data_IF_302762360824
#
_entry.id   IF_302762360824
#
_cell.length_a   1.000
_cell.length_b   1.000
_cell.length_c   1.000
_cell.angle_alpha   90.00
_cell.angle_beta   90.00
_cell.angle_gamma   90.00
#
_symmetry.space_group_name_H-M   'P 1'
#
loop_
_entity.id
_entity.type
_entity.pdbx_description
1 polymer ?
#
# COMPACT_ATOMS: atom_id res chain seq x y z
N UNK A 1 3.51 -2.18 -11.40
CA UNK A 1 3.52 -2.71 -10.15
C UNK A 1 4.69 -2.16 -9.80
N UNK A 2 4.53 -1.51 -8.75
CA UNK A 2 6.58 -0.85 -8.11
C UNK A 2 6.43 -1.55 -6.75
N UNK A 3 6.89 -2.06 -6.32
CA UNK A 3 7.08 -2.23 -4.66
C UNK A 3 8.39 -3.43 -4.58
N UNK A 4 9.03 -3.20 -3.40
CA UNK A 4 10.65 -3.96 -2.87
C UNK A 4 10.12 -5.18 -3.16
N UNK A 5 8.33 -5.41 -3.59
CA UNK A 5 8.15 -6.79 -3.17
C UNK A 5 8.45 -8.02 -4.71
N UNK A 6 9.08 -9.51 -4.25
CA UNK A 6 9.35 -10.25 -5.28
C UNK A 6 7.74 -10.24 -6.39
N UNK A 7 7.81 -9.79 -7.73
CA UNK A 7 6.10 -10.06 -8.46
C UNK A 7 5.68 -11.09 -8.22
N UNK A 8 6.35 -12.74 -8.00
CA UNK A 8 5.62 -13.85 -7.47
C UNK A 8 4.90 -13.75 -6.47
N UNK A 9 5.49 -12.95 -5.48
CA UNK A 9 4.35 -12.29 -4.43
C UNK A 9 3.28 -11.41 -4.11
N UNK A 10 3.27 -10.83 -5.70
CA UNK A 10 2.13 -9.76 -5.49
C UNK A 10 0.64 -10.48 -6.14
N UNK A 11 -0.30 -10.80 -5.34
CA UNK A 11 -1.90 -10.76 -5.99
C UNK A 11 -2.79 -9.27 -5.90
N UNK A 12 -3.78 -9.83 -6.85
CA UNK A 12 -4.47 -8.82 -6.91
C UNK A 12 -6.00 -9.38 -6.27
N UNK A 13 -6.68 -8.40 -5.22
CA UNK A 13 -7.90 -8.68 -5.24
C UNK A 13 -8.93 -7.58 -4.68
N UNK A 14 -9.83 -8.13 -6.06
CA UNK A 14 -11.14 -7.26 -6.12
C UNK A 14 -10.69 -5.79 -7.06
N UNK A 15 -11.19 -4.45 -6.37
CA UNK A 15 -9.95 -2.87 -6.72
C UNK A 15 -8.82 -2.75 -6.39
N UNK A 16 -8.22 -3.05 -5.53
CA UNK A 16 -7.12 -2.66 -4.86
C UNK A 16 -5.86 -4.09 -5.21
N UNK A 17 -4.82 -3.85 -5.03
CA UNK A 17 -3.69 -4.70 -5.55
C UNK A 17 -2.66 -4.42 -4.52
N UNK A 18 -2.63 -5.31 -3.37
CA UNK A 18 -1.50 -5.74 -3.02
C UNK A 18 -1.87 -6.62 -1.84
N UNK A 19 -1.43 -8.04 -1.65
CA UNK A 19 -1.88 -9.05 -1.00
C UNK A 19 -0.30 -9.40 -0.26
N UNK A 20 0.09 -8.76 0.76
CA UNK A 20 1.89 -9.20 1.29
C UNK A 20 1.50 -10.82 1.52
N UNK A 21 2.05 -11.38 0.90
CA UNK A 21 1.93 -13.02 1.03
C UNK A 21 3.70 -13.62 2.23
N UNK A 22 4.10 -12.27 2.65
CA UNK A 22 5.15 -13.13 3.38
C UNK A 22 4.38 -13.46 5.15
N UNK A 23 3.43 -13.12 5.25
CA UNK A 23 2.74 -13.61 6.72
C UNK A 23 2.26 -14.84 6.15
N UNK A 24 1.66 -15.65 4.93
CA UNK A 24 1.25 -16.17 4.43
C UNK A 24 2.59 -17.95 4.35
N UNK A 25 3.68 -16.67 4.20
CA UNK A 25 4.70 -18.34 4.16
C UNK A 25 5.61 -18.32 5.34
N UNK A 26 5.26 -17.42 6.50
CA UNK A 26 5.60 -17.61 7.79
C UNK A 26 4.78 -18.52 8.54
N UNK A 27 3.41 -18.98 7.84
CA UNK A 27 2.30 -19.87 8.49
C UNK A 27 2.77 -20.83 7.91
N UNK A 28 2.77 -21.46 6.54
CA UNK A 28 3.09 -21.95 6.07
C UNK A 28 4.58 -23.18 6.32
N UNK A 29 5.32 -22.52 6.48
CA UNK A 29 6.84 -23.03 6.58
C UNK A 29 7.45 -22.96 4.54
N UNK A 30 6.73 -21.69 4.26
CA UNK A 30 7.71 -21.84 3.07
C UNK A 30 7.48 -22.91 1.62
N UNK A 31 6.83 -24.06 1.85
CA UNK A 31 6.86 -24.43 1.06
C UNK A 31 5.08 -24.73 0.13
N UNK A 32 4.16 -24.00 0.77
CA UNK A 32 3.00 -24.02 0.08
C UNK A 32 2.35 -22.89 0.21
N UNK A 33 3.14 -21.82 -0.19
CA UNK A 33 2.57 -20.21 -0.07
C UNK A 33 2.57 -19.69 -1.49
N UNK A 34 1.92 -20.80 -2.43
CA UNK A 34 1.12 -20.26 -3.91
C UNK A 34 0.08 -18.94 -3.46
N UNK A 35 -0.02 -18.37 -3.04
CA UNK A 35 -1.36 -17.17 -2.84
C UNK A 35 -2.45 -17.22 -3.79
N UNK A 36 -2.62 -18.64 -3.70
CA UNK A 36 -4.42 -19.10 -4.31
C UNK A 36 -4.81 -19.52 -3.07
N UNK A 37 -5.65 -19.18 -3.85
CA UNK A 37 -7.21 -18.69 -2.45
C UNK A 37 -7.53 -18.26 -1.47
N UNK A 38 -6.54 -16.91 -1.64
CA UNK A 38 -6.54 -16.08 -0.93
C UNK A 38 -8.12 -14.99 -1.23
N UNK A 39 -8.49 -14.57 -0.27
CA UNK A 39 -9.41 -13.71 -0.15
C UNK A 39 -9.95 -12.58 1.14
N UNK A 40 -10.57 -12.57 1.63
CA UNK A 40 -10.79 -11.28 2.81
C UNK A 40 -12.39 -12.46 3.67
N UNK A 41 -12.44 -12.65 4.62
CA UNK A 41 -13.76 -13.11 5.21
C UNK A 41 -14.50 -11.32 5.64
N UNK A 42 -13.83 -10.49 5.95
CA UNK A 42 -14.40 -9.29 5.86
C UNK A 42 -13.94 -8.03 6.46
N UNK A 43 -13.99 -6.92 6.22
CA UNK A 43 -13.59 -5.64 6.62
C UNK A 43 -14.14 -4.60 7.33
N UNK A 44 -13.57 -4.14 8.28
CA UNK A 44 -13.74 -3.39 9.64
C UNK A 44 -12.96 -2.03 8.82
N UNK A 45 -13.70 -0.92 8.96
CA UNK A 45 -12.85 0.49 8.99
C UNK A 45 -13.17 1.63 10.03
N UNK A 46 -12.32 1.78 10.18
CA UNK A 46 -11.82 2.51 11.65
C UNK A 46 -11.80 4.01 11.40
N UNK A 47 -13.11 5.04 12.33
CA UNK A 47 -13.12 6.29 11.80
C UNK A 47 -12.46 7.30 12.49
N UNK A 48 -11.14 7.59 12.31
CA UNK A 48 -9.55 8.63 12.79
C UNK A 48 -10.53 9.56 13.23
N UNK A 49 -10.83 10.27 12.32
CA UNK A 49 -11.51 11.73 12.48
C UNK A 49 -11.96 11.85 13.77
N UNK A 50 -13.26 10.69 13.98
CA UNK A 50 -13.85 10.82 15.72
C UNK A 50 -12.95 10.44 16.41
N UNK A 51 -12.38 9.48 16.47
CA UNK A 51 -10.95 9.32 17.65
C UNK A 51 -10.30 10.56 17.97
N UNK A 52 -9.16 11.38 16.93
CA UNK A 52 -8.54 12.20 17.04
C UNK A 52 -9.65 13.39 17.94
N UNK A 53 -11.04 13.59 17.45
CA UNK A 53 -11.70 14.68 17.95
C UNK A 53 -11.98 14.23 19.39
N UNK A 54 -12.47 13.08 20.01
CA UNK A 54 -12.42 12.92 21.16
C UNK A 54 -11.34 12.44 22.01
N UNK A 55 -10.22 12.58 21.21
CA UNK A 55 -8.88 12.49 22.97
C UNK A 55 -8.20 14.10 22.88
N UNK A 56 -7.89 13.85 23.88
CA UNK A 56 -7.02 15.58 24.12
C UNK A 56 -5.84 15.46 23.83
N UNK A 57 -5.03 14.32 23.83
CA UNK A 57 -3.44 14.56 23.19
C UNK A 57 -3.33 12.63 22.04
N UNK A 58 -2.16 12.78 22.12
CA UNK A 58 -1.55 11.73 21.31
C UNK A 58 -1.99 10.21 21.75
N UNK A 59 -1.43 10.00 23.37
CA UNK A 59 -1.54 9.48 24.22
C UNK A 59 -3.42 8.56 24.29
N UNK A 60 -3.83 9.49 24.51
CA UNK A 60 -5.27 9.16 24.81
C UNK A 60 -5.83 8.90 23.00
N UNK A 61 -5.53 9.23 22.25
CA UNK A 61 -5.66 8.79 20.65
C UNK A 61 -5.50 7.26 20.09
N UNK A 62 -4.35 7.27 20.90
CA UNK A 62 -3.56 5.42 20.68
C UNK A 62 -4.60 4.64 21.56
N UNK A 63 -4.66 4.78 22.75
CA UNK A 63 -5.54 3.97 23.83
C UNK A 63 -6.92 3.79 22.92
N UNK A 64 -7.80 4.98 22.65
CA UNK A 64 -8.86 4.64 21.50
C UNK A 64 -8.56 3.79 20.89
N UNK A 65 -7.74 4.26 20.00
CA UNK A 65 -7.64 3.30 18.58
C UNK A 65 -7.48 1.93 18.59
N UNK A 66 -6.73 1.32 20.16
CA UNK A 66 -6.32 -0.04 20.20
C UNK A 66 -7.70 -0.65 20.88
N UNK A 67 -8.80 0.29 21.52
CA UNK A 67 -10.08 -0.18 21.61
C UNK A 67 -10.96 -0.97 20.78
N UNK A 68 -10.76 -0.11 19.52
CA UNK A 68 -11.51 -0.06 18.22
C UNK A 68 -10.66 -1.42 17.32
N UNK A 69 -9.90 -1.40 17.40
CA UNK A 69 -9.24 -2.31 16.75
C UNK A 69 -9.25 -4.08 17.35
N UNK A 70 -9.24 -4.06 18.75
CA UNK A 70 -9.81 -4.81 19.43
C UNK A 70 -10.89 -5.76 19.37
N UNK A 71 -12.07 -4.28 19.42
CA UNK A 71 -13.63 -4.65 18.99
C UNK A 71 -13.42 -5.36 17.72
N UNK A 72 -12.74 -4.65 16.41
CA UNK A 72 -12.49 -5.05 14.94
C UNK A 72 -11.69 -6.42 14.81
N UNK A 73 -10.73 -7.07 15.27
CA UNK A 73 -10.35 -7.87 15.34
C UNK A 73 -10.97 -9.20 16.06
N UNK A 74 -11.51 -8.40 17.30
CA UNK A 74 -12.55 -9.76 17.72
C UNK A 74 -13.34 -10.11 17.23
N UNK A 75 -14.26 -8.71 15.87
CA UNK A 75 -15.72 -9.16 15.67
C UNK A 75 -14.88 -9.91 13.76
N UNK A 76 -13.96 -9.88 13.68
CA UNK A 76 -13.39 -10.57 12.63
C UNK A 76 -13.32 -12.10 12.72
N UNK A 77 -12.30 -12.43 13.52
CA UNK A 77 -12.62 -13.55 14.16
C UNK A 77 -13.64 -14.50 14.53
N UNK A 78 -14.95 -13.93 15.55
CA UNK A 78 -16.22 -14.11 15.52
C UNK A 78 -16.73 -14.58 13.87
N UNK A 79 -16.68 -13.73 13.00
CA UNK A 79 -17.04 -13.85 11.51
C UNK A 79 -16.63 -14.95 10.94
N UNK A 80 -15.21 -15.37 11.26
CA UNK A 80 -14.32 -16.33 10.82
C UNK A 80 -15.11 -17.26 11.12
N UNK A 81 -15.21 -17.64 12.64
CA UNK A 81 -15.57 -18.59 13.23
C UNK A 81 -17.28 -18.94 12.65
N UNK A 82 -17.80 -17.97 12.55
CA UNK A 82 -19.53 -18.10 11.91
C UNK A 82 -18.99 -19.10 10.53
N UNK A 83 -18.63 -18.54 9.83
CA UNK A 83 -18.31 -18.59 8.32
C UNK A 83 -18.11 -19.73 8.09
N UNK A 84 -16.95 -19.92 8.79
CA UNK A 84 -16.13 -21.60 8.46
C UNK A 84 -17.36 -22.78 8.96
N UNK A 85 -17.63 -22.91 9.89
CA UNK A 85 -19.00 -23.31 10.28
C UNK A 85 -19.91 -23.44 8.85
N UNK A 86 -20.90 -22.53 8.62
CA UNK A 86 -21.81 -23.04 7.61
C UNK A 86 -20.99 -22.91 6.39
N UNK A 87 -19.44 -22.56 6.26
CA UNK A 87 -18.94 -23.41 5.15
C UNK A 87 -18.65 -25.14 5.28
N UNK A 88 -18.79 -25.50 6.25
CA UNK A 88 -18.56 -26.93 6.50
C UNK A 88 -19.90 -27.89 6.22
N UNK A 89 -21.05 -26.74 7.27
CA UNK A 89 -22.32 -27.61 7.13
C UNK A 89 -23.04 -27.47 5.62
N UNK A 90 -22.18 -26.74 4.56
CA UNK A 90 -22.32 -26.78 3.12
C UNK A 90 -23.57 -25.55 2.66
N UNK A 91 -23.65 -24.55 3.53
CA UNK A 91 -24.04 -23.44 3.03
C UNK A 91 -23.43 -22.60 1.75
N UNK A 92 -22.01 -22.75 1.71
CA UNK A 92 -20.90 -22.38 0.63
C UNK A 92 -20.82 -23.25 -0.69
N UNK A 93 -21.36 -23.74 -0.88
CA UNK A 93 -20.69 -25.49 -1.91
C UNK A 93 -20.38 -24.89 -2.86
N UNK A 94 -19.92 -23.40 -3.49
CA UNK A 94 -19.05 -22.96 -4.47
C UNK A 94 -18.12 -23.05 -3.64
N UNK A 95 -17.70 -22.20 -2.57
CA UNK A 95 -16.56 -21.82 -2.04
C UNK A 95 -16.41 -22.51 -1.48
N UNK A 96 -16.99 -24.35 -0.67
CA UNK A 96 -16.23 -25.27 -0.94
C UNK A 96 -15.40 -25.97 -1.90
N UNK A 97 -16.01 -26.03 -2.56
CA UNK A 97 -15.61 -26.71 -3.73
C UNK A 97 -14.34 -26.48 -4.28
N UNK A 98 -14.16 -24.83 -4.42
CA UNK A 98 -13.56 -24.49 -5.28
C UNK A 98 -11.99 -23.82 -4.14
N UNK A 99 -12.55 -23.54 -3.06
CA UNK A 99 -11.57 -22.70 -2.15
C UNK A 99 -11.38 -23.91 -1.11
N UNK A 100 -11.83 -24.74 -0.65
CA UNK A 100 -11.88 -25.63 0.88
C UNK A 100 -12.04 -25.10 1.45
N UNK A 101 -11.49 -24.08 2.18
CA UNK A 101 -11.51 -23.29 3.35
C UNK A 101 -11.27 -21.86 3.23
N UNK A 102 -11.54 -21.08 4.57
CA UNK A 102 -10.89 -19.89 4.41
C UNK A 102 -9.45 -19.54 4.95
N UNK A 103 -8.89 -20.60 5.29
CA UNK A 103 -7.46 -20.08 5.86
C UNK A 103 -6.93 -19.57 5.58
N UNK A 104 -6.29 -19.14 4.01
CA UNK A 104 -5.55 -18.18 3.27
C UNK A 104 -6.39 -16.82 3.61
N UNK A 105 -7.51 -16.78 3.87
CA UNK A 105 -8.61 -15.60 4.15
C UNK A 105 -8.23 -14.64 4.92
N UNK A 106 -7.92 -12.93 4.66
CA UNK A 106 -7.51 -11.98 5.58
C UNK A 106 -8.68 -11.67 6.26
N UNK A 107 -8.61 -11.53 7.29
CA UNK A 107 -9.49 -10.56 8.39
C UNK A 107 -8.62 -9.06 8.06
N UNK A 108 -9.45 -8.31 7.63
CA UNK A 108 -8.85 -6.84 7.28
C UNK A 108 -9.68 -5.75 8.14
N UNK A 109 -8.31 -4.88 8.03
CA UNK A 109 -8.85 -3.58 9.44
C UNK A 109 -8.20 -2.76 8.30
N UNK A 110 -9.03 -1.35 8.59
CA UNK A 110 -8.88 -0.78 7.17
C UNK A 110 -9.25 0.83 7.91
N UNK A 111 -8.87 1.61 7.51
CA UNK A 111 -9.21 3.43 7.70
C UNK A 111 -9.52 4.46 7.24
N UNK A 112 -10.00 5.76 7.16
CA UNK A 112 -10.67 6.42 6.81
C UNK A 112 -10.25 8.11 7.20
N UNK A 113 -9.80 8.69 6.86
CA UNK A 113 -9.88 10.51 7.04
C UNK A 113 -8.42 11.00 7.97
N UNK A 114 -7.48 10.25 7.31
CA UNK A 114 -6.25 10.75 8.34
C UNK A 114 -6.12 12.25 8.10
N UNK A 115 -6.46 12.66 6.59
CA UNK A 115 -6.22 13.95 7.03
C UNK A 115 -7.24 15.12 7.93
N UNK A 116 -8.44 14.50 8.19
CA UNK A 116 -9.30 15.20 9.05
C UNK A 116 -9.11 14.62 10.58
N UNK A 117 -7.90 13.41 10.69
CA UNK A 117 -8.01 13.10 11.64
C UNK A 117 -6.42 14.23 12.44
N UNK A 118 -5.66 14.68 11.31
CA UNK A 118 -4.47 15.63 11.45
C UNK A 118 -5.63 17.24 12.15
N UNK A 119 -6.69 17.22 11.22
CA UNK A 119 -7.03 18.72 11.75
C UNK A 119 -8.02 18.43 12.88
N UNK A 120 -8.47 17.83 13.14
CA UNK A 120 -9.19 17.53 14.90
C UNK A 120 -8.39 17.39 15.92
N UNK A 121 -6.87 16.43 15.76
CA UNK A 121 -6.26 16.25 16.50
C UNK A 121 -5.55 17.64 17.42
N UNK A 122 -5.99 17.91 18.59
CA UNK A 122 -6.04 19.04 19.59
C UNK A 122 -4.88 19.44 19.77
N UNK A 123 -3.57 19.11 19.74
CA UNK A 123 -1.84 18.78 19.53
C UNK A 123 -1.69 19.19 17.78
N UNK A 124 -1.86 18.85 17.22
CA UNK A 124 -2.13 19.07 15.74
C UNK A 124 -2.36 20.47 14.75
N UNK A 125 -3.74 20.31 14.92
CA UNK A 125 -4.90 21.40 13.93
C UNK A 125 -3.94 21.32 12.64
N UNK A 126 -3.60 20.32 12.10
CA UNK A 126 -3.22 20.74 10.58
C UNK A 126 -3.31 19.38 9.57
N UNK A 127 -3.53 19.56 8.70
CA UNK A 127 -4.09 18.85 7.57
C UNK A 127 -2.95 17.47 6.78
N UNK A 128 -3.02 17.08 6.37
CA UNK A 128 -2.07 15.65 5.42
C UNK A 128 -1.26 16.55 4.85
N UNK A 129 -1.37 17.58 4.33
CA UNK A 129 0.07 18.54 3.56
C UNK A 129 1.30 18.84 4.58
N UNK A 130 1.38 18.90 5.66
CA UNK A 130 2.13 19.48 6.72
C UNK A 130 2.89 17.91 7.26
N UNK A 131 4.27 18.19 7.53
CA UNK A 131 4.99 17.31 7.77
C UNK A 131 4.74 16.67 9.15
N UNK A 132 3.92 17.03 10.32
CA UNK A 132 3.74 16.74 11.53
C UNK A 132 2.28 15.89 11.19
N UNK A 133 1.62 16.35 10.55
CA UNK A 133 0.27 15.06 10.54
C UNK A 133 1.02 13.60 9.45
N UNK A 134 1.87 14.42 8.40
CA UNK A 134 2.43 12.79 7.59
C UNK A 134 3.59 12.04 8.84
N UNK A 135 4.13 12.56 9.64
CA UNK A 135 4.30 11.56 10.96
C UNK A 135 3.90 11.06 11.11
N UNK A 136 2.88 11.73 12.13
CA UNK A 136 1.50 11.43 12.86
C UNK A 136 0.45 10.01 11.63
N UNK A 137 0.88 10.11 10.73
CA UNK A 137 -0.10 9.13 10.15
C UNK A 137 0.92 7.89 10.00
N UNK A 138 1.81 8.31 9.75
CA UNK A 138 3.07 7.01 9.43
C UNK A 138 2.97 6.56 10.79
N UNK A 139 3.28 7.13 11.38
CA UNK A 139 3.36 6.37 13.12
C UNK A 139 2.05 5.31 13.33
N UNK A 140 0.99 5.95 13.00
CA UNK A 140 -0.30 5.48 13.38
C UNK A 140 -0.48 4.23 12.53
N UNK A 141 -0.06 4.32 11.07
CA UNK A 141 -0.17 3.15 10.35
C UNK A 141 0.75 2.01 11.02
N UNK A 142 2.13 2.34 11.26
CA UNK A 142 3.02 1.95 11.98
C UNK A 142 2.64 0.59 13.20
N UNK A 143 1.74 1.45 14.29
CA UNK A 143 0.98 1.14 15.29
C UNK A 143 -0.10 0.34 14.84
N UNK A 144 -0.63 0.43 13.91
CA UNK A 144 -1.99 -0.42 13.44
C UNK A 144 -1.14 -1.92 13.16
N UNK A 145 -0.18 -1.94 12.21
CA UNK A 145 0.65 -2.69 11.75
C UNK A 145 0.96 -3.86 12.70
N UNK A 146 1.60 -3.16 14.09
CA UNK A 146 2.20 -3.89 14.91
C UNK A 146 0.97 -4.74 16.19
N UNK A 147 -0.22 -3.76 16.16
CA UNK A 147 -0.98 -4.42 16.59
C UNK A 147 -1.83 -5.96 15.63
N UNK A 148 -1.83 -5.58 14.30
CA UNK A 148 -2.71 -6.26 14.01
C UNK A 148 -1.35 -7.91 13.67
N UNK A 149 0.00 -7.55 14.17
CA UNK A 149 0.92 -9.15 14.33
C UNK A 149 0.14 -9.37 15.38
N UNK A 150 -0.09 -8.74 16.66
CA UNK A 150 -0.53 -9.10 18.11
C UNK A 150 -1.66 -10.16 17.85
N UNK A 151 -2.47 -9.38 16.94
CA UNK A 151 -3.89 -10.33 17.01
C UNK A 151 -3.63 -11.69 16.01
N UNK A 152 -2.46 -11.76 15.25
CA UNK A 152 -2.57 -12.88 14.57
C UNK A 152 -1.55 -13.98 15.57
N UNK A 153 -1.02 -13.62 16.32
CA UNK A 153 -0.56 -14.76 16.89
C UNK A 153 -1.47 -15.06 18.15
N UNK A 154 -2.37 -14.26 18.18
CA UNK A 154 -3.80 -14.39 19.58
C UNK A 154 -4.87 -15.20 19.07
N UNK A 155 -5.04 -14.96 18.10
CA UNK A 155 -6.33 -15.86 17.10
C UNK A 155 -5.56 -17.03 16.48
N UNK A 156 -4.36 -16.62 15.80
CA UNK A 156 -4.10 -17.82 14.31
C UNK A 156 -4.46 -17.25 13.40
N UNK A 157 -5.20 -16.07 13.47
CA UNK A 157 -5.80 -16.27 11.94
C UNK A 157 -4.59 -14.70 10.90
N UNK A 158 -5.08 -14.96 10.12
CA UNK A 158 -4.22 -13.93 8.99
C UNK A 158 -5.05 -12.62 9.21
N UNK A 159 -3.99 -11.66 9.29
CA UNK A 159 -4.81 -10.21 9.57
C UNK A 159 -4.10 -9.23 8.80
N UNK A 160 -4.82 -8.26 8.03
CA UNK A 160 -4.13 -6.71 7.63
C UNK A 160 -4.47 -5.92 7.45
N UNK A 161 -3.83 -4.35 7.00
CA UNK A 161 -3.91 -3.50 7.42
C UNK A 161 -4.83 -2.99 5.83
N UNK A 162 -5.68 -2.21 5.22
CA UNK A 162 -6.36 -1.67 3.77
C UNK A 162 -6.26 -0.20 4.18
N UNK A 163 -5.89 0.61 3.00
CA UNK A 163 -6.43 1.43 2.89
C UNK A 163 -7.83 1.72 2.33
N UNK A 164 -8.88 1.65 3.29
CA UNK A 164 -10.41 1.16 2.37
C UNK A 164 -10.68 2.34 1.33
N UNK A 165 -11.53 1.53 0.51
CA UNK A 165 -12.38 2.01 -0.50
C UNK A 165 -13.60 2.49 -0.10
N UNK A 166 -13.73 3.76 0.54
CA UNK A 166 -15.23 3.93 1.74
C UNK A 166 -15.87 4.53 0.69
N UNK A 167 -16.47 4.57 -0.57
CA UNK A 167 -17.57 5.26 -0.87
C UNK A 167 -18.77 5.50 -0.24
N UNK A 168 -18.99 4.93 0.45
CA UNK A 168 -20.73 5.27 1.11
C UNK A 168 -20.02 5.60 2.54
N UNK A 169 -19.35 4.80 3.36
CA UNK A 169 -18.66 5.34 4.74
C UNK A 169 -17.96 6.47 4.75
N UNK A 170 -17.10 7.32 4.09
CA UNK A 170 -16.93 8.30 4.30
C UNK A 170 -17.97 9.61 3.87
N UNK A 171 -18.91 9.75 3.72
CA UNK A 171 -19.91 10.43 3.92
C UNK A 171 -20.83 9.82 4.60
N UNK A 172 -20.95 8.80 5.33
CA UNK A 172 -21.97 8.37 6.21
C UNK A 172 -21.33 8.29 7.71
N UNK A 173 -20.34 8.18 7.71
CA UNK A 173 -19.76 8.45 8.81
C UNK A 173 -19.57 10.07 9.40
N UNK A 174 -19.24 10.87 8.29
CA UNK A 174 -19.03 12.98 8.24
C UNK A 174 -20.38 12.90 8.45
N UNK A 175 -21.30 12.55 8.05
CA UNK A 175 -22.96 12.90 8.56
C UNK A 175 -23.42 13.09 10.16
N UNK A 176 -22.68 11.31 10.19
CA UNK A 176 -23.27 11.26 11.49
C UNK A 176 -22.16 11.71 12.49
N UNK A 177 -20.81 12.30 12.09
CA UNK A 177 -20.08 12.82 13.09
C UNK A 177 -20.46 14.68 13.08
N UNK A 178 -21.08 14.87 12.68
CA UNK A 178 -21.42 16.88 12.02
C UNK A 178 -23.05 16.46 12.88
N UNK A 179 -23.74 15.48 12.79
CA UNK A 179 -24.94 15.40 13.80
C UNK A 179 -25.03 15.37 15.24
N UNK A 180 -23.88 14.48 15.56
CA UNK A 180 -23.28 14.09 17.06
C UNK A 180 -22.20 15.35 17.74
N UNK A 181 -21.49 16.42 16.82
CA UNK A 181 -20.42 17.10 17.28
C UNK A 181 -20.26 18.22 16.13
N UNK A 182 -21.46 19.13 15.85
CA UNK A 182 -21.41 20.13 15.52
C UNK A 182 -19.82 20.92 14.82
N UNK A 183 -19.07 20.91 15.99
CA UNK A 183 -17.66 21.70 15.43
C UNK A 183 -16.50 20.75 14.67
N UNK A 184 -16.64 19.10 14.76
CA UNK A 184 -16.23 18.44 14.38
C UNK A 184 -15.73 18.83 12.51
N UNK A 185 -14.51 18.83 12.24
CA UNK A 185 -14.00 19.45 11.03
C UNK A 185 -14.09 17.95 10.41
N UNK A 186 -14.73 18.42 8.86
CA UNK A 186 -14.74 17.62 7.81
C UNK A 186 -14.18 17.83 6.58
N UNK A 187 -14.17 17.34 5.46
CA UNK A 187 -13.04 17.63 4.34
C UNK A 187 -14.06 18.87 3.37
N UNK A 188 -15.12 18.68 3.61
CA UNK A 188 -16.24 19.80 2.89
C UNK A 188 -15.75 21.14 2.97
N UNK A 189 -15.64 21.86 1.96
CA UNK A 189 -15.55 22.74 1.94
C UNK A 189 -16.75 24.19 2.27
N UNK A 190 -16.61 25.35 2.75
CA UNK A 190 -17.65 26.25 2.46
C UNK A 190 -19.20 25.68 2.97
N UNK A 191 -19.17 24.65 4.58
CA UNK A 191 -20.38 24.19 4.44
C UNK A 191 -21.24 23.34 3.37
N UNK A 192 -20.32 22.60 2.83
CA UNK A 192 -21.17 21.49 1.55
C UNK A 192 -21.00 20.56 2.46
N UNK A 193 -21.66 19.26 1.54
CA UNK A 193 -22.09 17.77 2.03
C UNK A 193 -20.86 17.29 2.99
N UNK A 194 -20.90 17.34 4.20
CA UNK A 194 -19.51 16.66 4.67
C UNK A 194 -19.54 15.13 4.60
N UNK A 195 -17.86 15.15 4.33
CA UNK A 195 -17.48 14.00 3.88
C UNK A 195 -16.61 13.77 4.56
N UNK A 196 -15.47 12.81 4.58
CA UNK A 196 -13.87 12.44 5.11
C UNK A 196 -13.19 11.62 3.83
N UNK A 197 -11.62 12.14 3.96
CA UNK A 197 -10.58 11.63 2.67
C UNK A 197 -10.77 9.86 2.76
N UNK A 198 -10.71 9.26 1.83
CA UNK A 198 -10.18 8.04 1.65
C UNK A 198 -9.09 7.57 2.43
N UNK A 199 -8.86 6.66 3.58
CA UNK A 199 -7.59 6.27 4.08
C UNK A 199 -6.80 7.33 4.84
N UNK A 200 -5.67 7.59 4.21
CA UNK A 200 -5.03 8.36 4.51
C UNK A 200 -3.93 9.21 3.23
N UNK A 201 -5.00 9.56 2.38
CA UNK A 201 -4.97 10.25 1.01
C UNK A 201 -5.09 11.74 1.44
N UNK A 202 -4.89 12.91 0.35
CA UNK A 202 -4.68 13.67 0.22
C UNK A 202 -5.99 14.64 0.54
N UNK A 203 -6.12 15.51 0.67
CA UNK A 203 -7.44 16.04 -0.05
C UNK A 203 -7.39 16.20 -1.35
N UNK A 204 -8.81 16.17 -2.00
CA UNK A 204 -8.54 15.92 -3.18
C UNK A 204 -8.01 17.56 -4.41
N UNK A 205 -8.34 18.39 -3.20
CA UNK A 205 -8.52 20.03 -3.77
C UNK A 205 -6.76 20.52 -3.82
N UNK A 206 -5.63 19.41 -3.21
CA UNK A 206 -4.64 20.00 -3.00
C UNK A 206 -3.43 20.62 -3.96
N UNK A 207 -3.76 19.95 -5.04
CA UNK A 207 -2.71 20.49 -5.79
C UNK A 207 -2.63 19.51 -7.46
N UNK A 208 -2.74 20.51 -8.57
CA UNK A 208 -2.59 20.20 -9.63
C UNK A 208 -1.35 19.30 -10.40
N UNK A 209 -0.38 19.24 -9.30
CA UNK A 209 0.99 18.60 -9.74
C UNK A 209 0.97 17.52 -8.93
N UNK A 210 0.72 16.18 -10.14
CA UNK A 210 0.91 14.60 -9.50
C UNK A 210 2.25 13.98 -8.79
N UNK A 211 3.28 14.96 -9.17
CA UNK A 211 4.14 14.45 -8.92
C UNK A 211 4.29 14.78 -7.12
N UNK A 212 4.17 16.12 -6.97
CA UNK A 212 3.87 16.77 -5.73
C UNK A 212 3.16 16.11 -4.71
N UNK A 213 1.68 15.63 -5.29
CA UNK A 213 0.91 14.64 -4.27
C UNK A 213 1.76 13.41 -4.28
N UNK A 214 2.44 12.66 -5.55
CA UNK A 214 2.86 11.29 -5.24
C UNK A 214 4.74 11.35 -3.79
N UNK A 215 5.24 12.43 -3.80
CA UNK A 215 6.22 12.93 -3.12
C UNK A 215 5.66 12.39 -1.62
N UNK A 216 3.83 12.81 -1.12
CA UNK A 216 3.53 12.67 -0.06
C UNK A 216 3.08 11.51 0.46
N UNK A 217 2.93 10.49 -0.82
CA UNK A 217 1.51 9.61 -0.69
C UNK A 217 2.57 8.03 -0.88
N UNK A 218 3.76 8.16 -1.54
CA UNK A 218 4.29 7.31 -1.66
C UNK A 218 5.09 6.27 -0.42
N UNK A 219 5.40 7.30 0.97
CA UNK A 219 5.84 6.43 1.85
C UNK A 219 4.31 6.54 2.61
N UNK A 220 3.18 6.55 2.81
CA UNK A 220 2.16 6.14 3.43
C UNK A 220 1.71 5.34 2.86
N UNK A 221 1.60 5.56 0.99
CA UNK A 221 0.82 3.82 0.64
C UNK A 221 1.51 2.77 0.74
N UNK A 222 2.40 3.40 0.74
CA UNK A 222 3.60 1.96 1.19
C UNK A 222 3.46 0.75 2.51
N UNK A 223 3.27 1.31 3.17
CA UNK A 223 3.00 1.02 4.71
C UNK A 223 1.62 -0.03 4.42
N UNK A 224 0.58 -0.14 3.83
CA UNK A 224 -0.40 -0.41 4.04
C UNK A 224 -0.19 -2.77 3.48
N UNK A 225 -0.39 -3.04 3.90
CA UNK A 225 -0.34 -4.60 3.72
C UNK A 225 -1.30 -5.20 3.01
N UNK A 226 -2.25 -4.41 2.64
CA UNK A 226 -3.41 -5.01 1.77
C UNK A 226 -3.55 -3.95 0.96
N UNK A 227 -4.98 -3.88 0.18
CA UNK A 227 -5.27 -2.69 -0.96
C UNK A 227 -4.66 -1.76 -0.38
N UNK A 228 -4.56 -1.14 -1.42
CA UNK A 228 -3.72 0.72 -1.39
C UNK A 228 -4.08 1.31 -2.89
N UNK A 229 -4.23 2.29 -3.54
CA UNK A 229 -4.47 2.76 -4.76
C UNK A 229 -4.23 4.53 -4.22
N UNK A 230 -3.31 4.60 -5.48
CA UNK A 230 -3.08 6.56 -6.04
C UNK A 230 -4.00 6.48 -7.08
N UNK A 231 -4.65 7.29 -7.41
CA UNK A 231 -5.92 7.65 -8.88
C UNK A 231 -5.11 8.84 -9.23
N UNK A 232 -4.57 8.90 -10.55
CA UNK A 232 -4.23 9.90 -11.37
C UNK A 232 -5.28 10.99 -11.59
N UNK A 233 -6.09 11.34 -11.19
CA UNK A 233 -7.23 12.16 -11.90
C UNK A 233 -7.09 12.92 -13.05
N UNK A 234 -7.30 12.80 -14.07
CA UNK A 234 -7.15 13.94 -15.48
C UNK A 234 -8.18 14.24 -15.65
N UNK A 235 -8.39 15.40 -16.33
CA UNK A 235 -9.44 15.87 -16.44
C UNK A 235 -9.77 15.76 -18.04
N UNK A 236 -8.90 14.66 -18.67
CA UNK A 236 -9.36 14.36 -19.74
C UNK A 236 -8.39 13.22 -20.21
N UNK A 237 -8.94 12.39 -21.76
CA UNK A 237 -7.60 11.79 -22.24
C UNK A 237 -6.44 12.47 -22.45
N UNK A 238 -5.10 11.82 -21.99
CA UNK A 238 -3.80 11.96 -22.15
C UNK A 238 -3.85 11.75 -24.44
N UNK A 239 -3.38 13.01 -24.77
CA UNK A 239 -3.09 12.70 -26.23
C UNK A 239 -2.55 11.61 -27.09
N UNK A 240 -1.79 10.91 -26.28
CA UNK A 240 -1.71 9.64 -27.47
C UNK A 240 -1.40 8.70 -26.59
N UNK A 241 -0.68 7.26 -26.78
CA UNK A 241 0.09 6.02 -25.24
C UNK A 241 1.18 6.73 -25.33
N UNK A 242 1.70 7.13 -26.25
CA UNK A 242 2.93 7.29 -25.98
C UNK A 242 3.14 8.33 -24.26
N UNK A 243 2.40 8.99 -24.31
CA UNK A 243 2.29 10.24 -23.22
C UNK A 243 1.59 9.29 -21.29
N UNK A 244 0.61 8.53 -22.14
CA UNK A 244 0.45 7.80 -20.92
C UNK A 244 1.46 6.50 -20.52
N UNK A 245 2.28 6.33 -21.61
CA UNK A 245 3.42 5.16 -21.31
C UNK A 245 4.81 6.01 -20.23
N UNK A 246 5.03 7.44 -20.98
CA UNK A 246 6.17 8.19 -20.47
C UNK A 246 5.75 8.60 -18.46
N UNK A 247 4.35 8.94 -18.92
CA UNK A 247 3.89 9.21 -17.24
C UNK A 247 4.17 7.92 -16.54
N UNK A 248 3.41 6.74 -16.63
CA UNK A 248 3.54 5.47 -15.75
C UNK A 248 4.85 5.19 -15.63
N UNK A 249 6.14 4.98 -16.76
CA UNK A 249 7.85 5.05 -16.55
C UNK A 249 8.06 5.87 -15.55
N UNK A 250 7.94 7.25 -15.40
CA UNK A 250 8.44 7.71 -15.15
C UNK A 250 7.70 7.56 -13.57
N UNK A 251 6.60 8.03 -13.16
CA UNK A 251 5.72 7.07 -12.00
C UNK A 251 6.82 6.02 -11.66
N UNK A 252 6.74 4.56 -12.45
CA UNK A 252 7.71 3.78 -12.23
C UNK A 252 8.83 3.46 -11.55
N UNK A 253 9.82 4.52 -12.08
CA UNK A 253 11.08 5.01 -11.54
C UNK A 253 11.64 5.71 -10.60
N UNK A 254 10.59 6.43 -10.01
CA UNK A 254 10.62 6.79 -8.96
C UNK A 254 9.76 7.38 -7.85
N UNK A 255 9.23 6.00 -7.71
CA UNK A 255 8.15 6.10 -6.57
C UNK A 255 7.91 4.37 -6.31
N UNK A 256 7.85 4.18 -4.70
CA UNK A 256 7.88 2.41 -4.43
C UNK A 256 6.03 2.31 -4.67
N UNK A 257 5.67 3.41 -4.85
CA UNK A 257 3.79 3.06 -4.76
C UNK A 257 3.35 2.00 -5.52
N UNK A 258 2.74 0.48 -4.82
CA UNK A 258 2.54 -0.65 -5.06
C UNK A 258 1.04 -0.52 -6.03
N UNK A 259 0.55 0.28 -6.12
CA UNK A 259 -0.75 0.97 -7.42
C UNK A 259 -0.79 1.75 -7.48
N UNK A 260 -0.94 2.52 -9.10
CA UNK A 260 -1.77 3.72 -9.20
C UNK A 260 -2.81 3.47 -10.64
N UNK A 261 -3.34 4.00 -10.97
CA UNK A 261 -4.49 4.61 -11.90
C UNK A 261 -4.32 5.83 -12.79
N UNK A 262 -4.32 5.54 -14.25
CA UNK A 262 -4.68 6.91 -14.88
C UNK A 262 -6.35 7.00 -15.12
N UNK A 263 -6.93 7.69 -14.62
CA UNK A 263 -8.64 8.33 -14.64
C UNK A 263 -8.72 9.30 -15.29
N UNK A 264 -8.99 9.40 -16.53
CA UNK A 264 -9.45 10.69 -16.89
C UNK A 264 -11.17 10.28 -17.11
N UNK A 265 -11.42 11.59 -16.98
CA UNK A 265 -13.45 12.52 -16.97
C UNK A 265 -13.03 12.12 -18.57
N UNK A 266 -14.53 11.52 -18.63
CA UNK A 266 -15.45 11.42 -20.07
C UNK A 266 -16.62 11.87 -19.89
N UNK A 267 -17.31 12.14 -20.79
CA UNK A 267 -19.21 12.46 -21.15
C UNK A 267 -19.23 11.49 -21.93
N UNK A 268 -20.63 10.83 -22.53
CA UNK A 268 -21.19 9.94 -23.04
C UNK A 268 -22.52 11.37 -23.76
N UNK A 269 -22.62 11.45 -24.86
CA UNK A 269 -23.76 11.90 -25.25
C UNK A 269 -24.23 10.48 -26.19
N UNK A 270 -26.16 10.06 -26.13
CA UNK A 270 -26.72 9.23 -26.65
C UNK A 270 -26.61 9.56 -28.10
N UNK A 271 -26.47 10.25 -28.75
CA UNK A 271 -26.30 10.45 -30.54
C UNK A 271 -25.19 10.72 -30.28
N UNK A 272 -24.00 11.19 -29.97
CA UNK A 272 -22.90 11.70 -30.58
C UNK A 272 -21.46 10.77 -29.99
N UNK A 273 -21.95 9.76 -28.72
CA UNK A 273 -21.39 8.95 -28.22
C UNK A 273 -20.36 9.60 -27.15
N UNK A 274 -19.06 9.30 -27.20
CA UNK A 274 -17.93 9.49 -26.56
C UNK A 274 -17.20 11.18 -26.61
N UNK A 275 -17.51 11.94 -25.50
CA UNK A 275 -16.74 13.62 -25.86
C UNK A 275 -15.71 13.55 -24.65
N UNK A 276 -14.61 13.88 -24.93
CA UNK A 276 -13.71 13.80 -23.91
C UNK A 276 -13.80 15.01 -22.67
N UNK A 277 -13.44 14.87 -21.68
CA UNK A 277 -13.34 15.51 -19.98
C UNK A 277 -15.18 15.77 -19.93
N UNK A 278 -15.11 16.45 -18.78
CA UNK A 278 -16.20 17.04 -18.25
C UNK A 278 -17.03 17.93 -19.22
N UNK A 279 -18.20 17.18 -19.55
CA UNK A 279 -18.99 17.93 -20.73
C UNK A 279 -20.78 17.58 -20.44
N UNK A 280 -21.55 18.25 -19.27
CA UNK A 280 -22.91 18.25 -18.91
C UNK A 280 -23.87 18.05 -20.23
N UNK A 281 -23.08 19.23 -21.50
CA UNK A 281 -24.04 19.28 -22.45
C UNK A 281 -23.46 18.77 -23.40
N UNK A 282 -23.75 18.13 -24.62
CA UNK A 282 -23.13 17.88 -25.75
C UNK A 282 -22.60 19.13 -27.01
N UNK A 283 -21.84 19.41 -27.31
CA UNK A 283 -21.41 20.56 -27.61
C UNK A 283 -21.67 20.45 -29.11
N UNK A 284 -22.36 19.21 -29.97
CA UNK A 284 -22.98 18.88 -30.90
C UNK A 284 -23.94 19.03 -31.19
N UNK A 285 -24.95 18.55 -30.49
CA UNK A 285 -26.46 18.28 -30.37
C UNK A 285 -27.38 19.42 -29.07
N UNK A 286 -26.28 20.15 -28.80
CA UNK A 286 -26.89 20.49 -27.10
C UNK A 286 -27.80 19.79 -26.27
N UNK A 287 -28.13 18.39 -26.03
CA UNK A 287 -28.35 17.39 -25.80
C UNK A 287 -27.82 17.29 -24.50
N UNK A 288 -28.15 16.86 -23.44
CA UNK A 288 -27.30 16.56 -21.80
C UNK A 288 -26.32 15.28 -22.14
N UNK A 289 -25.91 15.06 -21.43
CA UNK A 289 -24.41 14.16 -21.45
C UNK A 289 -24.64 13.25 -20.41
N UNK A 290 -24.06 11.92 -20.01
CA UNK A 290 -23.54 11.45 -19.22
C UNK A 290 -22.22 11.42 -18.70
N UNK A 291 -21.76 12.57 -17.26
CA UNK A 291 -20.47 12.51 -17.64
C UNK A 291 -19.93 11.13 -16.25
N UNK A 292 -18.85 10.42 -16.76
CA UNK A 292 -18.40 9.57 -16.33
C UNK A 292 -16.76 9.72 -15.55
N UNK A 293 -16.90 9.65 -14.10
CA UNK A 293 -15.38 9.64 -13.56
C UNK A 293 -15.17 8.42 -12.67
N UNK A 294 -13.79 7.95 -11.91
CA UNK A 294 -13.93 7.30 -10.74
C UNK A 294 -14.23 7.65 -9.16
N UNK A 295 -15.12 6.76 -9.26
CA UNK A 295 -15.65 7.39 -7.81
C UNK A 295 -14.59 6.90 -6.71
N UNK A 296 -14.40 5.35 -6.60
CA UNK A 296 -13.06 4.89 -5.96
C UNK A 296 -12.06 3.56 -6.12
N UNK A 297 -13.01 2.65 -6.88
CA UNK A 297 -12.54 1.78 -7.36
C UNK A 297 -12.94 1.32 -8.90
N UNK A 298 -14.33 2.01 -9.65
CA UNK A 298 -14.52 2.12 -10.68
C UNK A 298 -15.23 3.36 -11.40
N UNK A 299 -15.42 3.14 -12.72
CA UNK A 299 -16.19 4.46 -13.26
C UNK A 299 -17.73 4.06 -13.21
N UNK A 300 -18.16 5.76 -13.39
CA UNK A 300 -19.70 5.23 -12.37
C UNK A 300 -20.16 6.59 -13.17
N UNK A 301 -21.63 7.30 -13.30
CA UNK A 301 -22.03 8.44 -13.98
C UNK A 301 -22.23 9.33 -12.72
N UNK A 302 -21.29 10.35 -12.72
CA UNK A 302 -21.06 11.39 -11.21
C UNK A 302 -22.73 11.37 -10.77
N UNK A 303 -23.38 12.06 -11.92
CA UNK A 303 -24.76 11.67 -11.32
C UNK A 303 -25.52 10.88 -10.37
N UNK A 304 -25.17 9.66 -10.63
CA UNK A 304 -25.41 8.15 -9.54
C UNK A 304 -24.74 8.56 -8.07
N UNK A 305 -24.05 9.20 -7.98
CA UNK A 305 -22.97 9.21 -6.82
C UNK A 305 -23.64 9.74 -5.86
N UNK A 306 -23.27 9.28 -4.39
CA UNK A 306 -23.85 9.81 -2.89
C UNK A 306 -23.69 11.32 -3.17
N UNK A 307 -24.03 11.98 -1.99
CA UNK A 307 -23.85 13.45 -1.97
C UNK A 307 -22.62 13.92 -1.48
N UNK A 308 -21.90 13.13 -0.39
CA UNK A 308 -20.76 13.41 -0.09
C UNK A 308 -19.67 13.19 -1.29
N UNK A 309 -19.49 11.78 -1.99
CA UNK A 309 -18.72 11.55 -3.14
C UNK A 309 -19.06 12.43 -4.42
N UNK A 310 -20.00 13.20 -4.26
CA UNK A 310 -20.52 14.22 -5.74
C UNK A 310 -19.73 15.68 -4.94
N UNK A 311 -19.97 16.17 -3.29
CA UNK A 311 -18.80 16.95 -3.27
C UNK A 311 -17.95 16.92 -3.36
N UNK A 312 -16.63 16.35 -3.08
CA UNK A 312 -15.85 15.47 -3.64
C UNK A 312 -14.75 15.33 -4.72
N UNK A 313 -16.12 15.60 -5.68
CA UNK A 313 -16.19 15.52 -7.18
C UNK A 313 -15.96 16.72 -7.55
N UNK A 314 -16.63 17.95 -7.04
CA UNK A 314 -16.90 19.28 -6.98
C UNK A 314 -15.42 20.23 -6.50
N UNK A 315 -14.87 19.60 -5.64
CA UNK A 315 -13.94 19.97 -5.07
C UNK A 315 -12.52 19.67 -5.59
N UNK A 316 -12.67 18.53 -6.52
CA UNK A 316 -11.36 17.96 -6.57
C UNK A 316 -11.01 19.07 -7.93
N UNK A 317 -9.41 18.72 -7.87
CA UNK A 317 -8.54 19.22 -8.89
C UNK A 317 -7.85 17.92 -10.02
N UNK A 318 -7.99 18.16 -10.79
CA UNK A 318 -7.45 17.22 -11.96
C UNK A 318 -5.64 18.00 -11.85
N UNK A 319 -5.06 16.93 -12.16
CA UNK A 319 -3.79 16.71 -12.16
C UNK A 319 -3.54 16.81 -13.96
N UNK A 320 -2.58 18.27 -13.93
CA UNK A 320 -1.60 18.89 -15.26
C UNK A 320 -0.34 18.28 -15.16
N UNK A 321 -0.42 17.19 -16.67
CA UNK A 321 0.32 16.05 -16.39
C UNK A 321 2.02 17.05 -17.01
N UNK A 322 1.42 17.99 -18.04
CA UNK A 322 2.36 18.83 -18.87
C UNK A 322 2.85 19.64 -17.50
N UNK A 323 2.57 20.33 -16.95
CA UNK A 323 3.46 21.19 -15.99
C UNK A 323 3.51 20.53 -14.28
N UNK A 324 3.44 19.27 -14.38
CA UNK A 324 3.97 18.52 -13.41
C UNK A 324 5.78 18.24 -13.12
N UNK A 325 6.38 18.84 -12.25
CA UNK A 325 7.61 18.13 -12.28
C UNK A 325 8.03 17.17 -11.05
N UNK A 326 8.55 16.13 -11.45
CA UNK A 326 9.64 15.46 -10.49
C UNK A 326 10.57 16.41 -9.83
N UNK A 327 10.90 16.23 -8.58
CA UNK A 327 11.89 16.88 -7.70
C UNK A 327 12.89 15.79 -8.48
N UNK A 328 13.98 16.43 -9.11
CA UNK A 328 15.11 15.90 -9.46
C UNK A 328 16.55 14.99 -8.78
N UNK A 329 16.54 15.31 -7.18
CA UNK A 329 17.24 15.87 -6.15
C UNK A 329 17.61 14.92 -5.25
N UNK A 330 16.71 14.35 -4.48
CA UNK A 330 16.59 13.82 -3.36
C UNK A 330 17.42 11.81 -3.47
N UNK A 331 16.26 11.17 -4.67
CA UNK A 331 16.75 9.71 -4.62
C UNK A 331 17.42 9.31 -5.40
N UNK A 332 18.27 10.11 -6.34
CA UNK A 332 19.45 9.42 -7.40
C UNK A 332 20.93 10.03 -6.61
N UNK A 333 20.62 11.01 -6.05
CA UNK A 333 21.95 11.44 -5.05
C UNK A 333 22.45 10.75 -3.74
N UNK A 334 21.38 10.49 -3.00
CA UNK A 334 21.41 9.53 -2.03
C UNK A 334 21.79 8.31 -2.64
N UNK A 335 21.10 7.66 -3.18
CA UNK A 335 21.43 6.28 -3.34
C UNK A 335 22.81 6.34 -3.96
N UNK A 336 23.43 7.40 -4.71
CA UNK A 336 24.80 7.10 -5.16
C UNK A 336 25.67 7.26 -3.90
N UNK A 337 25.18 8.60 -3.10
CA UNK A 337 26.14 8.99 -2.48
C UNK A 337 26.60 7.52 -1.77
N UNK A 338 25.11 6.83 -1.05
CA UNK A 338 25.55 5.74 -0.42
C UNK A 338 25.79 4.60 -0.99
N UNK A 339 25.63 4.52 -1.98
CA UNK A 339 26.25 3.42 -2.84
C UNK A 339 27.84 3.94 -3.04
N UNK A 340 28.52 5.24 -3.10
CA UNK A 340 29.58 5.65 -3.16
C UNK A 340 29.99 5.92 -1.60
N UNK A 341 29.64 6.05 -0.48
CA UNK A 341 29.83 5.74 0.76
C UNK A 341 29.98 3.99 0.89
N UNK A 342 29.16 3.13 0.65
CA UNK A 342 29.60 1.70 0.54
C UNK A 342 30.29 1.34 0.13
N UNK A 343 31.04 1.83 -1.35
CA UNK A 343 31.88 1.53 -2.29
C UNK A 343 33.05 1.95 -1.83
N UNK A 344 33.42 2.88 -1.13
CA UNK A 344 34.35 3.53 -0.22
C UNK A 344 34.79 2.77 1.37
N UNK A 345 33.58 2.48 1.43
CA UNK A 345 33.92 1.11 2.80
C UNK A 345 34.15 0.15 2.40
N UNK A 346 33.95 -0.26 1.14
CA UNK A 346 34.10 -1.79 0.82
C UNK A 346 35.61 -1.81 0.65
N UNK A 347 35.91 -0.66 -0.20
CA UNK A 347 37.32 -1.03 -0.51
C UNK A 347 38.85 -1.68 0.55
N UNK A 348 38.41 -1.38 1.79
CA UNK A 348 38.90 -1.92 2.77
C UNK A 348 38.81 -3.36 3.12
N UNK A 349 37.57 -4.00 2.50
CA UNK A 349 37.29 -5.67 3.07
C UNK A 349 37.75 -6.57 1.65
N UNK A 350 38.55 -5.97 0.65
CA UNK A 350 38.90 -6.65 -0.90
C UNK A 350 39.47 -8.19 -0.37
N UNK A 351 38.72 -8.81 -0.93
CA UNK A 351 39.15 -10.17 -1.58
C UNK A 351 38.06 -11.29 -0.27
N UNK A 352 37.24 -10.43 0.13
CA UNK A 352 36.45 -11.16 1.07
C UNK A 352 35.18 -12.09 0.79
N UNK A 353 34.64 -13.42 0.82
CA UNK A 353 33.21 -13.95 0.83
C UNK A 353 33.12 -14.08 1.98
N UNK A 354 31.19 -13.44 1.88
CA UNK A 354 30.49 -13.61 3.28
C UNK A 354 29.41 -14.68 2.97
N UNK A 355 29.06 -15.58 3.44
CA UNK A 355 28.21 -16.75 3.28
C UNK A 355 26.98 -15.68 4.15
N UNK A 356 26.22 -15.46 3.92
CA UNK A 356 24.56 -15.05 4.71
C UNK A 356 23.88 -16.28 4.46
N UNK A 357 23.70 -16.77 6.04
CA UNK A 357 22.51 -17.51 6.18
C UNK A 357 21.85 -17.63 7.75
N UNK A 358 20.48 -18.31 7.81
CA UNK A 358 20.31 -18.23 9.25
C UNK A 358 20.20 -19.88 9.89
N UNK A 359 19.76 -20.04 11.23
CA UNK A 359 19.66 -21.23 11.59
C UNK A 359 18.71 -22.33 11.52
N UNK A 360 17.70 -21.76 10.68
CA UNK A 360 16.46 -22.81 10.47
C UNK A 360 16.79 -23.09 8.38
N UNK A 361 17.57 -22.52 7.65
CA UNK A 361 17.86 -22.62 6.59
C UNK A 361 18.44 -23.89 5.56
N UNK A 362 17.03 -25.10 5.11
CA UNK A 362 18.04 -26.16 4.99
C UNK A 362 19.02 -26.03 3.17
N UNK A 363 18.64 -25.06 2.63
CA UNK A 363 19.62 -24.64 1.68
C UNK A 363 20.75 -23.97 1.49
N UNK A 364 20.86 -23.56 3.23
CA UNK A 364 22.54 -23.09 3.49
C UNK A 364 23.61 -23.76 3.61
N UNK A 365 22.94 -25.51 3.87
CA UNK A 365 24.00 -26.60 3.87
C UNK A 365 24.43 -26.66 2.24
N UNK A 366 23.64 -26.71 1.18
CA UNK A 366 23.65 -27.15 0.10
C UNK A 366 24.60 -25.88 -0.90
N UNK A 367 24.88 -24.69 0.27
CA UNK A 367 25.46 -23.51 -0.39
C UNK A 367 27.20 -24.10 0.23
N UNK A 368 27.31 -24.23 1.33
CA UNK A 368 28.47 -24.46 2.16
C UNK A 368 28.97 -25.61 1.86
N UNK A 369 28.08 -26.89 1.05
CA UNK A 369 29.03 -27.78 0.29
C UNK A 369 28.96 -27.53 -0.82
N UNK A 370 28.66 -26.52 -1.44
CA UNK A 370 29.07 -26.46 -3.23
C UNK A 370 30.19 -25.40 -2.61
N UNK A 371 30.52 -24.74 -1.61
CA UNK A 371 31.68 -23.50 -1.80
C UNK A 371 32.66 -24.45 -1.11
N UNK A 372 32.71 -25.23 -0.43
CA UNK A 372 34.00 -26.30 0.11
C UNK A 372 34.25 -27.51 -0.64
N UNK A 373 33.54 -27.75 -1.67
CA UNK A 373 33.91 -28.61 -3.20
C UNK A 373 34.39 -27.70 -3.61
N UNK A 374 34.42 -26.95 -3.59
CA UNK A 374 35.11 -25.55 -4.80
C UNK A 374 36.17 -25.22 -4.58
N UNK A 375 36.88 -25.60 -3.11
CA UNK A 375 38.26 -24.91 -2.55
C UNK A 375 37.94 -23.43 -2.02
N UNK A 376 36.96 -22.75 -2.03
CA UNK A 376 36.36 -21.10 -2.28
C UNK A 376 36.10 -21.23 -0.28
N UNK A 377 37.21 -20.34 -0.10
CA UNK A 377 36.96 -19.23 1.44
C UNK A 377 36.31 -18.80 1.42
N UNK A 378 35.33 -18.70 2.56
CA UNK A 378 34.46 -17.63 3.42
C UNK A 378 33.86 -17.62 4.56
N UNK A 379 33.60 -16.48 4.95
CA UNK A 379 32.88 -16.42 6.27
C UNK A 379 31.55 -16.32 6.47
N UNK A 380 31.35 -17.17 7.71
CA UNK A 380 29.88 -17.09 7.55
C UNK A 380 28.71 -16.01 8.61
N UNK A 381 28.25 -15.14 8.09
CA UNK A 381 27.15 -14.42 8.87
C UNK A 381 26.13 -14.92 8.82
N UNK A 382 26.02 -15.00 10.01
CA UNK A 382 24.46 -15.57 10.69
C UNK A 382 23.07 -14.02 10.45
N UNK A 383 21.96 -13.87 9.54
CA UNK A 383 21.89 -12.92 8.72
C UNK A 383 20.78 -12.33 10.07
N UNK A 384 20.24 -13.39 11.32
CA UNK A 384 19.64 -12.91 12.49
C UNK A 384 19.96 -11.58 13.50
N UNK A 385 21.47 -12.68 13.58
CA UNK A 385 22.27 -11.52 14.38
C UNK A 385 23.31 -10.34 13.77
N UNK A 386 23.01 -10.50 12.67
CA UNK A 386 23.79 -9.42 11.98
C UNK A 386 23.27 -8.29 11.05
N UNK A 387 22.12 -7.97 11.68
CA UNK A 387 21.00 -6.78 11.17
C UNK A 387 21.88 -5.87 10.02
N UNK A 388 22.97 -5.02 10.83
CA UNK A 388 24.03 -4.00 10.63
C UNK A 388 24.24 -4.79 8.84
N UNK A 389 25.22 -5.76 8.94
CA UNK A 389 25.71 -6.28 7.69
C UNK A 389 24.91 -6.69 6.68
N UNK A 390 23.57 -7.12 7.05
CA UNK A 390 22.23 -7.40 6.28
C UNK A 390 21.74 -5.88 5.59
N UNK A 391 21.81 -5.20 5.98
CA UNK A 391 21.58 -3.75 5.64
C UNK A 391 22.67 -3.12 4.91
N UNK A 392 23.82 -3.55 5.21
CA UNK A 392 25.11 -3.07 4.56
C UNK A 392 25.29 -3.58 2.72
N UNK A 393 25.15 -4.75 2.67
CA UNK A 393 24.94 -6.12 1.35
C UNK A 393 23.70 -5.64 0.95
N UNK A 394 22.31 -5.59 1.24
CA UNK A 394 21.19 -5.30 0.76
C UNK A 394 20.83 -7.02 1.26
N UNK A 395 20.80 -7.50 1.84
CA UNK A 395 20.81 -9.28 1.74
C UNK A 395 19.25 -9.23 2.19
N UNK A 396 18.83 -9.95 1.03
CA UNK A 396 16.93 -10.03 1.32
C UNK A 396 16.61 -11.85 2.10
N UNK A 397 17.54 -12.26 1.51
CA UNK A 397 17.24 -14.01 1.40
C UNK A 397 18.43 -14.68 1.97
N UNK A 398 18.39 -16.32 2.72
CA UNK A 398 19.04 -16.92 2.93
C UNK A 398 18.69 -18.08 2.23
N UNK A 399 20.56 -18.66 1.82
CA UNK A 399 21.50 -18.24 2.00
C UNK A 399 22.04 -17.20 0.80
N UNK A 400 22.89 -15.85 1.07
CA UNK A 400 23.36 -15.40 0.02
C UNK A 400 25.03 -15.25 0.13
N UNK A 401 25.58 -15.04 -0.87
CA UNK A 401 26.90 -14.87 -1.32
C UNK A 401 27.57 -14.02 -1.89
N UNK A 402 28.08 -13.20 -0.80
CA UNK A 402 28.77 -11.39 -1.51
C UNK A 402 29.91 -11.55 -1.47
N UNK A 403 30.46 -11.56 -2.63
CA UNK A 403 32.01 -11.50 -2.90
C UNK A 403 32.83 -9.93 -3.28
N UNK A 404 33.46 -9.69 -2.70
CA UNK A 404 33.88 -8.21 -2.78
C UNK A 404 35.57 -8.59 -3.37
N UNK A 405 35.27 -7.67 -4.66
CA UNK A 405 36.44 -7.82 -5.51
C UNK A 405 36.62 -5.83 -5.92
N UNK A 406 37.98 -5.87 -6.86
CA UNK A 406 38.09 -4.45 -7.19
C UNK A 406 37.29 -3.96 -7.70
N UNK A 407 36.31 -4.20 -8.35
CA UNK A 407 35.30 -3.72 -9.75
C UNK A 407 34.19 -3.51 -8.76
N UNK A 408 33.57 -3.99 -7.58
CA UNK A 408 32.66 -3.73 -6.52
C UNK A 408 32.46 -5.31 -5.74
N UNK A 409 30.61 -5.11 -5.71
CA UNK A 409 30.55 -6.04 -4.60
C UNK A 409 29.41 -7.29 -5.59
N UNK A 410 29.79 -8.23 -5.64
CA UNK A 410 28.54 -9.60 -6.43
C UNK A 410 28.24 -9.60 -5.67
N UNK A 411 26.79 -10.28 -5.48
CA UNK A 411 25.58 -10.85 -4.80
C UNK A 411 25.18 -11.85 -5.34
N UNK A 412 25.05 -12.97 -4.72
CA UNK A 412 24.51 -14.39 -4.99
C UNK A 412 23.38 -14.85 -4.49
N UNK A 413 22.29 -14.46 -4.51
CA UNK A 413 20.90 -14.58 -3.48
C UNK A 413 20.86 -16.55 -4.40
N UNK A 414 20.71 -17.33 -3.50
CA UNK A 414 19.62 -19.00 -3.03
C UNK A 414 20.99 -20.02 -3.58
N UNK A 415 20.88 -21.04 -3.31
CA UNK A 415 21.40 -21.75 -3.03
C UNK A 415 22.26 -22.42 -4.90
N UNK A 416 21.23 -22.32 -5.60
CA UNK A 416 21.62 -22.62 -7.00
C UNK A 416 22.86 -21.68 -7.60
N UNK A 417 22.49 -20.32 -7.54
CA UNK A 417 23.19 -19.40 -8.36
C UNK A 417 24.96 -19.24 -7.49
N UNK A 418 24.41 -19.70 -6.22
CA UNK A 418 25.96 -20.12 -5.61
C UNK A 418 26.69 -21.51 -6.05
N UNK A 419 26.06 -22.45 -6.28
CA UNK A 419 26.53 -23.41 -6.95
C UNK A 419 26.87 -23.61 -8.11
N UNK A 420 26.01 -22.59 -9.26
CA UNK A 420 26.70 -22.07 -10.58
C UNK A 420 27.72 -21.26 -10.30
N UNK A 421 28.26 -20.55 -9.43
CA UNK A 421 29.13 -19.92 -9.47
C UNK A 421 30.71 -20.82 -8.81
N UNK A 422 30.75 -21.63 -7.77
CA UNK A 422 31.62 -22.55 -7.42
C UNK A 422 31.91 -23.15 -8.86
N UNK A 423 30.91 -23.99 -9.42
CA UNK A 423 31.45 -24.87 -10.59
C UNK A 423 31.81 -23.75 -11.70
N UNK A 424 32.10 -22.90 -11.45
CA UNK A 424 32.74 -21.71 -13.11
C UNK A 424 34.53 -21.87 -12.69
N UNK A 425 34.58 -22.29 -11.18
CA UNK A 425 35.90 -21.51 -10.44
C UNK A 425 36.41 -22.89 -10.26
#
# INVERSE_FOLDING_TARGET
INSDMEPSDVRSMCCRLRLDLRELRKKSGGFFGSGESTGSVGVVTINMPRIAYLSENEEEFYERLDKMMDIAARSLHIKRVVISRLLDEGLYPYTKRYLGSFDNHFSTIGLIGMNEAGLNAKWIRKDLTHPETQKFTKDVLNHMRERLSDYQEEYGDLYNLEATPAESTTYRLAKHDVEQFPDIITAAEDCGTPYYTNSSHLPVGYTEDVFAALDIQDELQTLYTSGTVFHTFLGEKLPDWKSAAALVRKIAENYKLPYYTMSPTYSICKNHGYLSGEQYTCPICGEETEVYSRITGYYRPVKNWNDGKLQEFKERKVYDVEHSHVKQETFRETEQEEEQRIFEEVNTEEGKVLLFTTKTCPNCKLAKDSLEKANISYEVVDAGENEELVRKYGVMQAPTLIVIKEEGVQKLANASNIRAFAEKR
#
